data_IF_832159851894
#
_entry.id   IF_832159851894
#
_cell.length_a   1.000
_cell.length_b   1.000
_cell.length_c   1.000
_cell.angle_alpha   90.00
_cell.angle_beta   90.00
_cell.angle_gamma   90.00
#
_symmetry.space_group_name_H-M   'P 1'
#
loop_
_entity.id
_entity.type
_entity.pdbx_description
1 polymer ?
#
# COMPACT_ATOMS: atom_id res chain seq x y z
N UNK A 1 -12.33 -44.34 30.26
CA UNK A 1 -12.56 -44.61 29.35
C UNK A 1 -13.54 -43.13 28.16
N UNK A 2 -14.50 -42.42 28.91
CA UNK A 2 -15.58 -41.53 28.66
C UNK A 2 -14.29 -40.14 28.43
N UNK A 3 -13.66 -39.62 29.81
CA UNK A 3 -12.35 -38.55 29.65
C UNK A 3 -11.14 -38.78 28.11
N UNK A 4 -11.02 -40.01 27.95
CA UNK A 4 -10.25 -39.94 26.91
C UNK A 4 -10.79 -39.77 25.45
N UNK A 5 -12.03 -40.14 25.23
CA UNK A 5 -13.21 -39.72 24.45
C UNK A 5 -12.83 -38.59 24.22
N UNK A 6 -13.54 -37.88 25.30
CA UNK A 6 -13.85 -36.27 25.60
C UNK A 6 -12.53 -35.54 25.27
N UNK A 7 -11.24 -35.81 25.64
CA UNK A 7 -10.09 -34.98 25.16
C UNK A 7 -9.62 -35.49 23.93
N UNK A 8 -10.09 -36.18 22.74
CA UNK A 8 -9.73 -36.68 21.70
C UNK A 8 -10.77 -35.98 20.83
N UNK A 9 -12.36 -35.58 21.03
CA UNK A 9 -12.83 -34.72 20.08
C UNK A 9 -12.86 -33.58 20.57
N UNK A 10 -12.06 -32.89 21.60
CA UNK A 10 -11.88 -31.50 21.54
C UNK A 10 -10.70 -31.12 20.60
N UNK A 11 -9.92 -32.35 21.06
CA UNK A 11 -8.21 -32.06 19.75
C UNK A 11 -8.77 -31.60 18.58
N UNK A 12 -9.51 -32.47 17.96
CA UNK A 12 -10.09 -32.53 16.45
C UNK A 12 -10.80 -31.25 16.18
N UNK A 13 -11.29 -30.61 17.25
CA UNK A 13 -12.39 -29.20 16.96
C UNK A 13 -11.24 -28.35 16.85
N UNK A 14 -10.62 -28.40 17.75
CA UNK A 14 -9.45 -27.28 17.83
C UNK A 14 -8.64 -27.68 16.26
N UNK A 15 -8.40 -28.95 16.48
CA UNK A 15 -7.70 -28.99 14.68
C UNK A 15 -8.75 -28.42 13.54
N UNK A 16 -9.82 -28.72 13.27
CA UNK A 16 -10.76 -28.39 12.19
C UNK A 16 -11.09 -27.16 12.51
N UNK A 17 -10.98 -26.28 13.97
CA UNK A 17 -10.87 -24.93 14.06
C UNK A 17 -9.46 -23.97 13.26
N UNK A 18 -8.42 -24.80 13.72
CA UNK A 18 -7.44 -24.26 12.97
C UNK A 18 -6.98 -24.28 11.43
N UNK A 19 -7.44 -25.58 10.77
CA UNK A 19 -7.99 -25.33 9.42
C UNK A 19 -8.89 -24.33 8.89
N UNK A 20 -9.76 -24.39 9.40
CA UNK A 20 -10.63 -22.60 8.69
C UNK A 20 -9.72 -21.67 9.35
N UNK A 21 -8.88 -20.71 9.91
CA UNK A 21 -8.28 -20.30 10.59
C UNK A 21 -6.97 -20.24 9.52
N UNK A 22 -6.48 -21.18 8.86
CA UNK A 22 -5.34 -21.16 8.02
C UNK A 22 -5.84 -20.79 6.93
N UNK A 23 -6.99 -20.95 6.17
CA UNK A 23 -7.69 -20.30 5.32
C UNK A 23 -8.01 -18.81 5.53
N UNK A 24 -8.46 -18.30 6.42
CA UNK A 24 -8.60 -17.01 6.44
C UNK A 24 -7.33 -16.57 6.25
N UNK A 25 -6.68 -17.00 7.13
CA UNK A 25 -4.99 -16.25 7.72
C UNK A 25 -3.99 -16.05 5.86
N UNK A 26 -4.77 -16.98 4.61
CA UNK A 26 -3.72 -17.41 3.78
C UNK A 26 -4.83 -16.89 2.76
N UNK A 27 -6.20 -16.25 2.59
CA UNK A 27 -6.79 -15.75 1.89
C UNK A 27 -6.39 -15.30 0.30
N UNK A 28 -6.39 -15.17 -0.36
CA UNK A 28 -5.78 -14.61 -1.80
C UNK A 28 -6.76 -12.66 -1.67
N UNK A 29 -6.24 -12.38 -0.95
CA UNK A 29 -6.81 -11.02 -1.08
C UNK A 29 -6.51 -10.18 -2.38
N UNK A 30 -7.60 -9.44 -2.74
CA UNK A 30 -8.09 -8.82 -3.69
C UNK A 30 -7.53 -9.18 -5.17
N UNK A 31 -8.18 -10.40 -5.08
CA UNK A 31 -8.66 -11.49 -6.12
C UNK A 31 -9.11 -10.58 -7.24
N UNK A 32 -8.76 -11.03 -8.69
CA UNK A 32 -9.56 -10.00 -9.84
C UNK A 32 -10.71 -10.09 -9.74
N UNK A 33 -11.49 -10.83 -9.73
CA UNK A 33 -13.25 -11.11 -9.55
C UNK A 33 -13.75 -10.87 -8.01
N UNK A 34 -12.93 -10.18 -7.32
CA UNK A 34 -13.94 -9.18 -6.16
C UNK A 34 -14.96 -8.35 -6.37
N UNK A 35 -14.43 -7.29 -7.74
CA UNK A 35 -15.66 -6.70 -8.40
C UNK A 35 -16.49 -7.53 -8.59
N UNK A 36 -16.60 -8.90 -9.55
CA UNK A 36 -17.55 -9.77 -10.46
C UNK A 36 -19.00 -9.87 -9.44
N UNK A 37 -19.94 -10.43 -10.53
CA UNK A 37 -21.56 -10.56 -9.28
C UNK A 37 -21.15 -12.37 -8.67
N UNK A 38 -21.32 -12.49 -7.90
CA UNK A 38 -21.59 -14.00 -7.14
C UNK A 38 -22.02 -14.98 -8.16
N UNK A 39 -22.62 -14.65 -9.09
CA UNK A 39 -22.91 -16.18 -10.22
C UNK A 39 -21.80 -16.28 -10.62
N UNK A 40 -21.00 -15.57 -11.15
CA UNK A 40 -19.79 -15.43 -12.44
C UNK A 40 -18.67 -15.86 -10.98
N UNK A 41 -18.89 -15.62 -9.67
CA UNK A 41 -17.85 -15.92 -9.00
C UNK A 41 -18.28 -17.30 -8.19
N UNK A 42 -19.45 -17.96 -8.31
CA UNK A 42 -19.73 -19.30 -8.02
C UNK A 42 -19.54 -20.49 -8.97
N UNK A 43 -19.72 -19.60 -10.97
CA UNK A 43 -19.39 -20.48 -11.87
C UNK A 43 -17.85 -20.88 -11.88
N UNK A 44 -16.86 -19.65 -11.78
CA UNK A 44 -15.26 -19.96 -11.90
C UNK A 44 -15.00 -20.76 -10.72
N UNK A 45 -15.50 -20.86 -9.30
CA UNK A 45 -15.10 -21.54 -7.89
C UNK A 45 -15.98 -23.12 -8.72
N UNK A 46 -16.71 -22.70 -9.44
CA UNK A 46 -17.30 -24.35 -9.58
C UNK A 46 -16.48 -25.41 -11.04
N UNK A 47 -15.82 -24.43 -11.94
CA UNK A 47 -15.14 -25.34 -12.61
C UNK A 47 -13.50 -25.23 -11.84
N UNK A 48 -13.33 -24.94 -11.01
CA UNK A 48 -11.84 -24.87 -9.86
C UNK A 48 -12.21 -26.31 -9.54
N UNK A 49 -13.69 -26.50 -8.81
CA UNK A 49 -13.87 -27.61 -8.28
C UNK A 49 -14.03 -28.95 -9.09
N UNK A 50 -14.00 -28.69 -10.53
CA UNK A 50 -14.46 -29.87 -11.61
C UNK A 50 -12.96 -30.01 -12.12
N UNK A 51 -12.13 -28.98 -12.24
CA UNK A 51 -11.03 -29.44 -12.31
C UNK A 51 -10.15 -30.69 -10.67
N UNK A 52 -10.25 -30.07 -9.71
CA UNK A 52 -9.68 -30.68 -8.70
C UNK A 52 -10.47 -32.10 -8.27
N UNK A 53 -12.14 -32.23 -8.71
CA UNK A 53 -12.33 -33.73 -7.91
C UNK A 53 -12.50 -34.27 -9.70
N UNK A 54 -11.71 -34.57 -10.59
CA UNK A 54 -11.42 -35.00 -12.16
C UNK A 54 -10.99 -36.05 -12.02
N UNK A 55 -10.31 -36.55 -11.32
CA UNK A 55 -9.70 -37.92 -10.53
C UNK A 55 -10.32 -38.82 -9.84
N UNK A 56 -11.91 -38.10 -9.48
CA UNK A 56 -12.67 -38.67 -8.86
C UNK A 56 -13.08 -38.84 -7.29
N UNK A 57 -11.90 -37.97 -6.74
CA UNK A 57 -11.44 -37.52 -5.20
C UNK A 57 -11.59 -36.01 -5.21
N UNK A 58 -11.79 -34.98 -3.95
CA UNK A 58 -11.16 -33.64 -3.87
C UNK A 58 -10.28 -33.94 -2.51
N UNK A 59 -8.96 -33.54 -2.94
CA UNK A 59 -8.14 -33.58 -1.90
C UNK A 59 -8.47 -32.48 -1.19
N UNK A 60 -7.37 -32.54 0.42
CA UNK A 60 -7.57 -31.66 1.26
C UNK A 60 -6.61 -30.42 0.57
N UNK A 61 -5.50 -30.40 0.16
CA UNK A 61 -4.57 -29.26 -0.14
C UNK A 61 -5.40 -28.38 -1.15
N UNK A 62 -6.19 -29.02 -2.07
CA UNK A 62 -6.77 -28.63 -3.05
C UNK A 62 -8.74 -27.84 -2.23
N UNK A 63 -8.53 -28.65 -2.01
CA UNK A 63 -9.99 -27.59 -0.83
C UNK A 63 -9.48 -26.67 -0.43
N UNK A 64 -8.57 -26.77 0.50
CA UNK A 64 -7.93 -25.65 1.11
C UNK A 64 -7.43 -24.46 -0.06
N UNK A 65 -6.88 -24.54 -0.78
CA UNK A 65 -6.78 -23.60 -1.81
C UNK A 65 -7.79 -22.44 -2.39
N UNK A 66 -9.26 -24.06 -2.94
CA UNK A 66 -10.08 -23.46 -3.27
C UNK A 66 -11.07 -22.76 -1.95
N UNK A 67 -11.54 -23.40 -0.96
CA UNK A 67 -11.68 -22.18 -0.03
C UNK A 67 -10.75 -20.80 0.24
N UNK A 68 -9.68 -20.96 -0.04
CA UNK A 68 -8.95 -19.50 -0.24
C UNK A 68 -9.07 -18.39 -0.96
N UNK A 69 -9.21 -19.03 -2.29
CA UNK A 69 -10.17 -18.38 -3.47
C UNK A 69 -11.36 -17.57 -3.22
N UNK A 70 -12.14 -18.63 -2.87
CA UNK A 70 -13.42 -17.91 -2.58
C UNK A 70 -13.20 -16.73 -1.50
N UNK A 71 -12.96 -16.83 -0.46
CA UNK A 71 -12.56 -16.01 0.47
C UNK A 71 -11.34 -14.62 -0.34
N UNK A 72 -10.69 -14.85 -0.85
CA UNK A 72 -10.18 -13.90 -1.61
C UNK A 72 -11.06 -13.04 -2.31
N UNK A 73 -12.05 -13.85 -3.29
CA UNK A 73 -12.86 -12.95 -3.60
C UNK A 73 -13.93 -12.34 -3.08
N UNK A 74 -14.56 -12.71 -2.11
CA UNK A 74 -15.64 -12.26 -1.28
C UNK A 74 -17.00 -12.91 -1.68
N UNK A 75 -16.46 -14.21 -2.06
CA UNK A 75 -17.61 -15.06 -2.20
C UNK A 75 -18.68 -15.29 -1.01
N UNK A 76 -20.08 -15.11 -1.22
CA UNK A 76 -20.60 -15.45 0.15
C UNK A 76 -21.59 -16.96 -0.20
N UNK A 77 -20.74 -17.73 -0.66
CA UNK A 77 -21.60 -18.97 -1.21
C UNK A 77 -20.88 -20.15 0.02
N UNK A 78 -22.09 -21.03 0.15
CA UNK A 78 -21.74 -22.37 0.81
C UNK A 78 -20.32 -23.28 -0.01
N UNK A 79 -19.35 -23.48 0.63
CA UNK A 79 -18.82 -24.31 0.01
C UNK A 79 -18.97 -25.46 -0.41
N UNK A 80 -19.92 -26.28 0.09
CA UNK A 80 -20.64 -27.80 -0.62
C UNK A 80 -21.54 -27.36 -1.70
N UNK A 81 -21.66 -25.61 -1.86
CA UNK A 81 -23.02 -25.77 -3.30
C UNK A 81 -21.94 -25.54 -4.71
N UNK A 82 -21.02 -24.73 -4.12
CA UNK A 82 -20.19 -24.83 -5.29
C UNK A 82 -19.30 -26.35 -5.50
N UNK A 83 -19.23 -26.73 -4.90
CA UNK A 83 -18.83 -28.30 -5.11
C UNK A 83 -20.01 -28.77 -6.02
N UNK A 84 -20.92 -28.94 -5.32
CA UNK A 84 -21.59 -29.64 -5.94
C UNK A 84 -22.11 -28.87 -7.76
N UNK A 85 -22.01 -27.54 -7.64
CA UNK A 85 -22.05 -27.38 -9.10
C UNK A 85 -21.05 -27.89 -9.58
N UNK A 86 -19.95 -27.63 -9.05
CA UNK A 86 -18.88 -28.03 -10.51
C UNK A 86 -19.03 -29.76 -10.75
N UNK A 87 -19.68 -30.54 -9.20
CA UNK A 87 -19.90 -31.96 -9.84
C UNK A 87 -20.42 -32.43 -10.81
N UNK A 88 -21.35 -31.06 -10.74
CA UNK A 88 -22.87 -31.04 -12.32
C UNK A 88 -22.44 -30.25 -13.07
N UNK A 89 -21.39 -30.19 -13.48
CA UNK A 89 -21.05 -29.06 -14.44
C UNK A 89 -22.02 -29.42 -15.97
N UNK A 90 -22.24 -29.01 -16.52
CA UNK A 90 -22.91 -29.39 -17.69
C UNK A 90 -22.06 -28.20 -19.07
N UNK A 91 -22.89 -28.21 -20.33
CA UNK A 91 -22.33 -27.69 -21.20
C UNK A 91 -22.86 -26.29 -21.31
N UNK A 92 -23.91 -25.83 -20.82
CA UNK A 92 -24.64 -24.76 -20.71
C UNK A 92 -23.75 -23.95 -19.66
N UNK A 93 -23.24 -24.29 -18.50
CA UNK A 93 -22.34 -23.45 -17.43
C UNK A 93 -20.95 -23.25 -17.90
N UNK A 94 -20.60 -24.28 -19.08
CA UNK A 94 -19.22 -24.37 -20.05
C UNK A 94 -19.53 -22.98 -20.88
N UNK A 95 -20.60 -23.09 -21.55
CA UNK A 95 -20.90 -21.95 -22.54
C UNK A 95 -20.84 -20.54 -21.82
N UNK A 96 -21.19 -20.31 -20.64
CA UNK A 96 -21.86 -19.06 -20.04
C UNK A 96 -20.03 -18.84 -19.46
N UNK A 97 -19.08 -19.48 -18.79
CA UNK A 97 -18.23 -19.60 -18.42
C UNK A 97 -17.35 -18.90 -19.80
N UNK A 98 -16.87 -19.86 -20.53
CA UNK A 98 -16.27 -19.07 -21.89
C UNK A 98 -16.97 -17.66 -22.05
N UNK A 99 -17.92 -17.00 -22.56
CA UNK A 99 -18.33 -16.01 -22.66
C UNK A 99 -17.94 -15.14 -21.58
N UNK A 100 -18.28 -15.51 -20.18
CA UNK A 100 -17.56 -14.43 -19.37
C UNK A 100 -16.15 -14.37 -19.18
N UNK A 101 -15.32 -15.27 -19.42
CA UNK A 101 -14.10 -15.33 -18.69
C UNK A 101 -12.83 -15.76 -19.94
N UNK A 102 -13.53 -15.92 -20.92
CA UNK A 102 -12.79 -16.07 -22.53
C UNK A 102 -12.03 -15.00 -23.52
N UNK A 103 -10.53 -14.68 -23.70
CA UNK A 103 -9.55 -13.31 -24.06
C UNK A 103 -9.74 -12.00 -23.44
N UNK A 104 -9.83 -12.49 -21.98
CA UNK A 104 -9.61 -11.28 -21.04
C UNK A 104 -8.84 -11.69 -19.54
N UNK A 105 -8.40 -11.01 -19.05
CA UNK A 105 -7.69 -11.18 -17.50
C UNK A 105 -7.67 -11.99 -16.53
N UNK A 106 -9.20 -12.45 -16.19
CA UNK A 106 -9.78 -13.30 -15.94
C UNK A 106 -9.27 -14.68 -16.58
N UNK A 107 -9.03 -14.83 -17.78
CA UNK A 107 -8.77 -16.55 -18.57
C UNK A 107 -7.50 -17.23 -18.15
N UNK A 108 -6.40 -15.44 -17.65
CA UNK A 108 -5.19 -16.08 -17.16
C UNK A 108 -4.69 -16.10 -15.36
N UNK A 109 -5.93 -15.21 -15.15
CA UNK A 109 -6.36 -16.16 -13.20
C UNK A 109 -6.86 -17.52 -12.67
N UNK A 110 -7.62 -17.75 -14.00
CA UNK A 110 -8.49 -18.97 -13.94
C UNK A 110 -7.32 -20.15 -14.31
N UNK A 111 -6.36 -20.29 -14.98
CA UNK A 111 -5.40 -20.95 -15.62
C UNK A 111 -4.14 -20.72 -14.51
N UNK A 112 -4.04 -19.82 -13.71
CA UNK A 112 -3.38 -19.94 -12.86
C UNK A 112 -3.57 -20.46 -11.43
N UNK A 113 -4.78 -20.13 -11.10
CA UNK A 113 -5.85 -20.67 -9.77
C UNK A 113 -5.80 -22.57 -10.00
N UNK A 114 -5.73 -23.13 -10.92
CA UNK A 114 -5.99 -24.38 -11.94
C UNK A 114 -5.07 -24.96 -12.04
N UNK A 115 -3.85 -24.49 -12.40
CA UNK A 115 -2.24 -25.24 -12.24
C UNK A 115 -2.31 -25.21 -10.54
N UNK A 116 -2.55 -24.50 -10.06
CA UNK A 116 -1.98 -24.39 -8.10
C UNK A 116 -3.26 -25.40 -7.09
N UNK A 117 -4.40 -25.11 -7.89
CA UNK A 117 -5.15 -26.48 -7.47
C UNK A 117 -4.61 -27.42 -8.10
N UNK A 118 -4.46 -28.04 -9.16
CA UNK A 118 -4.04 -29.13 -9.44
C UNK A 118 -2.63 -29.91 -8.70
N UNK A 119 -1.58 -28.89 -8.16
CA UNK A 119 -0.25 -29.13 -7.86
C UNK A 119 -0.45 -28.97 -6.16
N UNK A 120 -1.75 -28.92 -5.41
CA UNK A 120 -1.58 -28.31 -4.03
C UNK A 120 -1.55 -29.74 -3.28
N UNK A 121 -2.00 -30.64 -4.06
CA UNK A 121 -1.34 -32.11 -3.02
C UNK A 121 -0.19 -32.57 -3.08
N UNK A 122 0.60 -31.98 -3.98
CA UNK A 122 1.87 -32.26 -4.03
C UNK A 122 2.21 -33.00 -5.41
N UNK A 123 1.64 -33.64 -6.04
CA UNK A 123 1.14 -34.89 -7.38
C UNK A 123 0.62 -33.93 -8.25
N UNK A 124 1.23 -34.04 -9.76
CA UNK A 124 0.47 -33.18 -10.61
C UNK A 124 -0.49 -34.49 -11.09
N UNK A 125 -1.86 -34.57 -11.38
CA UNK A 125 -2.39 -35.80 -12.43
C UNK A 125 -2.64 -35.33 -13.65
N UNK A 126 -2.57 -36.60 -14.21
CA UNK A 126 -2.14 -36.34 -16.29
C UNK A 126 -3.93 -36.13 -16.40
N UNK A 127 -4.70 -36.21 -15.90
CA UNK A 127 -6.45 -35.93 -15.81
C UNK A 127 -6.77 -34.36 -15.45
N UNK A 128 -5.90 -34.43 -14.45
CA UNK A 128 -6.39 -32.73 -14.41
C UNK A 128 -5.67 -31.64 -14.92
N UNK A 129 -4.75 -31.86 -15.56
CA UNK A 129 -3.32 -31.32 -16.55
C UNK A 129 -4.43 -31.37 -17.73
N UNK A 130 -4.99 -32.15 -18.20
CA UNK A 130 -5.54 -32.61 -19.08
C UNK A 130 -6.72 -31.64 -19.10
N UNK A 131 -7.91 -31.65 -18.33
CA UNK A 131 -9.05 -31.09 -18.48
C UNK A 131 -8.30 -29.13 -17.90
N UNK A 132 -7.35 -28.94 -17.58
CA UNK A 132 -7.08 -27.28 -17.47
C UNK A 132 -6.41 -27.20 -18.78
N UNK A 133 -5.76 -27.98 -19.62
CA UNK A 133 -5.29 -27.67 -21.07
C UNK A 133 -6.60 -27.34 -21.59
N UNK A 134 -7.78 -28.51 -21.64
CA UNK A 134 -9.14 -28.39 -22.67
C UNK A 134 -9.87 -26.94 -22.24
N UNK A 135 -9.60 -26.55 -20.64
CA UNK A 135 -10.22 -25.25 -20.48
C UNK A 135 -9.22 -24.00 -21.34
N UNK A 136 -8.19 -24.20 -20.73
CA UNK A 136 -7.51 -23.09 -21.40
C UNK A 136 -7.53 -22.82 -23.01
N UNK A 137 -7.59 -23.76 -23.61
CA UNK A 137 -7.67 -23.80 -25.31
C UNK A 137 -9.34 -22.93 -25.55
N UNK A 138 -10.28 -22.99 -24.91
CA UNK A 138 -11.80 -22.84 -25.08
C UNK A 138 -11.64 -21.20 -24.33
N UNK A 139 -10.64 -21.05 -23.55
CA UNK A 139 -10.71 -19.19 -23.42
C UNK A 139 -9.74 -18.68 -23.58
N UNK A 140 -8.98 -19.05 -25.08
CA UNK A 140 -7.95 -18.63 -26.33
C UNK A 140 -6.78 -18.29 -25.59
N UNK A 141 -6.47 -18.93 -24.39
CA UNK A 141 -5.08 -18.98 -23.79
C UNK A 141 -4.22 -19.21 -24.47
N UNK A 142 -3.04 -18.52 -25.30
CA UNK A 142 -1.85 -19.41 -26.45
C UNK A 142 -0.74 -19.77 -25.26
N UNK A 143 -0.16 -20.67 -25.87
CA UNK A 143 0.68 -21.07 -25.58
C UNK A 143 2.13 -20.75 -24.67
N UNK A 144 2.50 -18.96 -25.00
CA UNK A 144 3.03 -18.38 -24.76
C UNK A 144 3.04 -17.88 -23.23
N UNK A 145 1.54 -17.76 -23.08
CA UNK A 145 0.95 -17.56 -21.76
C UNK A 145 0.88 -18.86 -20.78
N UNK A 146 0.47 -20.02 -21.31
CA UNK A 146 0.78 -20.95 -20.54
C UNK A 146 1.91 -21.08 -20.39
N UNK A 147 3.22 -21.05 -20.96
CA UNK A 147 4.58 -20.98 -20.49
C UNK A 147 4.94 -19.97 -19.39
N UNK A 148 4.50 -18.89 -19.13
CA UNK A 148 4.86 -17.89 -18.30
C UNK A 148 4.01 -18.10 -17.26
N UNK A 149 2.46 -18.43 -17.05
CA UNK A 149 1.73 -18.76 -16.58
C UNK A 149 2.50 -19.83 -15.26
N UNK A 150 2.65 -20.55 -15.65
CA UNK A 150 3.57 -22.25 -15.48
C UNK A 150 4.61 -21.85 -14.74
N UNK A 151 5.77 -20.90 -15.16
CA UNK A 151 6.78 -20.81 -14.64
C UNK A 151 6.47 -20.21 -13.46
N UNK A 152 5.90 -18.89 -13.58
CA UNK A 152 5.27 -18.02 -12.65
C UNK A 152 4.68 -18.69 -11.11
N UNK A 153 3.92 -19.59 -11.54
CA UNK A 153 3.18 -20.97 -10.62
C UNK A 153 4.74 -21.33 -9.53
N UNK A 154 5.25 -21.99 -10.69
CA UNK A 154 6.69 -22.60 -10.40
C UNK A 154 7.79 -22.24 -9.47
N UNK A 155 7.99 -20.80 -9.69
CA UNK A 155 9.05 -20.10 -8.97
C UNK A 155 8.41 -19.59 -7.74
N UNK A 156 6.60 -19.44 -7.66
CA UNK A 156 6.11 -18.89 -6.37
C UNK A 156 5.84 -19.95 -5.67
N UNK A 157 6.00 -21.17 -5.96
CA UNK A 157 6.04 -22.29 -5.08
C UNK A 157 7.27 -22.95 -4.31
N UNK A 158 8.30 -22.06 -5.35
CA UNK A 158 9.27 -21.91 -4.04
C UNK A 158 9.87 -20.96 -3.36
N UNK A 159 8.54 -20.40 -2.97
CA UNK A 159 8.88 -19.19 -1.67
C UNK A 159 10.53 -18.49 -1.82
N UNK A 160 11.40 -18.48 -2.86
CA UNK A 160 12.28 -17.23 -2.89
C UNK A 160 11.93 -16.02 -3.60
N UNK A 161 12.05 -15.26 -2.77
CA UNK A 161 11.47 -13.59 -3.11
C UNK A 161 12.33 -13.28 -4.40
N UNK A 162 13.87 -13.47 -4.49
CA UNK A 162 14.63 -13.18 -5.34
C UNK A 162 14.72 -13.83 -7.02
N UNK A 163 13.89 -15.24 -6.67
CA UNK A 163 13.55 -15.97 -7.78
C UNK A 163 12.43 -15.29 -9.10
N UNK A 164 11.40 -14.60 -7.76
CA UNK A 164 9.98 -14.16 -8.19
C UNK A 164 10.43 -12.61 -8.81
N UNK A 165 11.09 -11.72 -8.13
CA UNK A 165 11.69 -10.58 -8.53
C UNK A 165 12.51 -10.74 -10.06
N UNK A 166 13.47 -11.47 -10.01
CA UNK A 166 14.00 -11.92 -11.39
C UNK A 166 13.39 -12.26 -12.86
N UNK A 167 12.10 -13.52 -12.15
CA UNK A 167 11.29 -13.78 -13.28
C UNK A 167 10.27 -12.49 -13.45
N UNK A 168 9.57 -12.06 -12.57
CA UNK A 168 8.80 -10.46 -13.33
C UNK A 168 9.62 -9.24 -13.83
N UNK A 169 10.74 -9.52 -13.48
CA UNK A 169 11.58 -8.08 -14.29
C UNK A 169 12.00 -8.70 -16.04
N UNK A 170 11.29 -10.21 -15.93
CA UNK A 170 12.01 -10.40 -17.26
C UNK A 170 10.24 -10.72 -17.88
N UNK A 171 10.08 -11.07 -17.33
CA UNK A 171 8.81 -10.73 -18.29
C UNK A 171 7.44 -9.97 -17.26
N UNK A 172 7.40 -9.13 -18.42
CA UNK A 172 5.63 -8.73 -18.14
C UNK A 172 4.70 -9.33 -18.33
N UNK A 173 4.07 -8.97 -17.29
CA UNK A 173 2.08 -9.60 -17.42
C UNK A 173 1.42 -8.68 -17.68
N UNK A 174 0.41 -7.74 -18.13
CA UNK A 174 -0.87 -6.94 -18.31
C UNK A 174 -1.28 -7.13 -17.28
N UNK A 175 -1.67 -8.50 -16.41
CA UNK A 175 -2.37 -9.03 -15.21
C UNK A 175 -1.52 -9.12 -13.90
N UNK A 176 -1.73 -8.05 -13.17
CA UNK A 176 -1.11 -8.42 -11.93
C UNK A 176 -1.02 -9.40 -10.96
N UNK A 177 -0.46 -10.57 -10.84
CA UNK A 177 -0.63 -11.95 -9.90
C UNK A 177 -0.34 -11.48 -8.68
N UNK A 178 0.23 -10.44 -8.01
CA UNK A 178 -0.11 -9.68 -6.57
C UNK A 178 -0.98 -10.88 -5.22
N UNK A 179 -1.97 -10.85 -5.68
CA UNK A 179 -3.14 -12.03 -5.18
C UNK A 179 -2.54 -12.88 -5.11
N UNK A 180 -2.23 -13.88 -6.08
CA UNK A 180 -1.42 -15.30 -5.85
C UNK A 180 -0.42 -15.37 -5.20
N UNK A 181 0.78 -14.41 -5.87
CA UNK A 181 1.95 -14.23 -4.99
C UNK A 181 2.02 -14.22 -3.40
N UNK A 182 1.31 -12.94 -2.98
CA UNK A 182 1.55 -12.96 -1.65
C UNK A 182 0.47 -13.66 -0.45
N UNK A 183 -0.08 -14.85 -1.60
CA UNK A 183 -0.62 -16.04 -0.62
C UNK A 183 0.25 -17.03 -0.06
N UNK A 184 1.15 -16.93 -0.98
CA UNK A 184 2.64 -18.22 -0.76
C UNK A 184 3.46 -17.40 -0.21
N UNK A 185 3.73 -15.88 -0.40
CA UNK A 185 5.30 -14.94 0.11
C UNK A 185 4.45 -13.79 0.61
N UNK A 186 3.77 -13.84 1.89
CA UNK A 186 2.81 -12.96 2.24
C UNK A 186 3.58 -11.64 2.70
N UNK A 187 5.35 -11.09 2.73
CA UNK A 187 5.71 -10.01 2.59
C UNK A 187 6.41 -9.47 1.35
N UNK A 188 6.04 -10.64 0.04
CA UNK A 188 5.89 -9.91 -0.93
C UNK A 188 5.82 -8.61 -1.65
N UNK A 189 6.72 -7.72 -1.89
CA UNK A 189 6.29 -6.39 -2.51
C UNK A 189 6.58 -6.60 -3.88
N UNK A 190 5.73 -6.04 -4.57
CA UNK A 190 5.92 -5.97 -6.85
C UNK A 190 7.24 -4.87 -6.77
N UNK A 191 8.62 -5.23 -7.56
CA UNK A 191 9.11 -3.88 -7.65
C UNK A 191 9.12 -3.29 -9.05
N UNK A 192 7.59 -3.70 -9.98
CA UNK A 192 7.08 -3.35 -10.59
C UNK A 192 6.62 -2.06 -10.35
N UNK A 193 5.32 -2.32 -9.19
CA UNK A 193 4.48 -1.18 -8.11
C UNK A 193 5.49 -0.49 -7.35
N UNK A 194 6.30 -0.88 -6.79
CA UNK A 194 6.91 -0.96 -5.52
C UNK A 194 8.60 -0.53 -5.67
N UNK A 195 8.87 0.71 -4.98
CA UNK A 195 10.27 0.58 -4.83
C UNK A 195 10.93 1.81 -3.58
N UNK A 196 11.76 0.66 -2.65
CA UNK A 196 12.62 0.78 -1.80
C UNK A 196 14.11 1.53 -1.44
N UNK A 197 14.15 2.54 -1.31
CA UNK A 197 15.25 3.21 -0.70
C UNK A 197 15.78 2.97 0.33
N UNK A 198 17.10 2.28 0.76
CA UNK A 198 17.52 2.06 1.63
C UNK A 198 19.69 2.33 1.39
N UNK A 199 19.90 2.80 2.58
CA UNK A 199 21.38 3.13 2.79
C UNK A 199 21.53 4.80 2.49
N UNK A 200 22.31 5.25 2.13
CA UNK A 200 23.32 6.64 1.85
C UNK A 200 22.81 6.74 0.49
N UNK A 201 21.80 7.65 0.16
CA UNK A 201 21.39 8.66 -1.08
C UNK A 201 21.89 9.98 -1.01
N UNK A 202 22.39 10.32 -2.16
CA UNK A 202 22.78 11.84 -2.58
C UNK A 202 21.58 12.00 -3.34
N UNK A 203 20.69 13.35 -3.55
CA UNK A 203 20.29 13.91 -4.69
C UNK A 203 20.96 15.01 -5.46
N UNK A 204 21.59 15.15 -6.55
CA UNK A 204 22.09 16.05 -7.21
C UNK A 204 21.78 16.86 -8.19
N UNK A 205 19.99 16.04 -8.88
CA UNK A 205 19.23 16.57 -9.54
C UNK A 205 17.95 16.39 -9.09
N UNK A 206 17.07 16.89 -9.75
CA UNK A 206 15.44 17.30 -9.56
C UNK A 206 15.38 15.65 -9.57
N UNK A 207 14.35 15.03 -8.49
CA UNK A 207 14.02 13.37 -8.93
C UNK A 207 12.31 13.65 -8.75
N UNK A 208 11.98 13.23 -9.81
CA UNK A 208 10.21 12.57 -9.81
C UNK A 208 10.17 10.88 -9.45
N UNK A 209 9.56 10.51 -8.40
CA UNK A 209 9.69 9.24 -8.31
C UNK A 209 8.08 8.89 -8.99
N UNK A 210 8.18 8.03 -10.13
CA UNK A 210 6.97 7.44 -10.82
C UNK A 210 6.62 5.83 -10.63
N UNK A 211 6.91 5.37 -9.36
CA UNK A 211 6.03 4.01 -8.62
C UNK A 211 5.24 4.05 -7.95
N UNK A 212 4.10 3.32 -7.99
CA UNK A 212 3.01 3.62 -7.34
C UNK A 212 3.10 3.53 -5.32
N UNK A 213 3.96 2.71 -5.44
CA UNK A 213 4.53 2.62 -3.69
C UNK A 213 6.27 3.10 -3.66
N UNK A 214 6.38 4.10 -2.62
CA UNK A 214 7.43 4.53 -2.27
C UNK A 214 7.80 4.48 -1.04
N UNK A 215 8.64 3.48 -0.51
CA UNK A 215 8.92 3.43 0.78
C UNK A 215 10.96 3.64 0.69
N UNK A 216 11.37 5.10 1.41
CA UNK A 216 12.55 5.24 1.80
C UNK A 216 12.55 4.42 3.63
N UNK A 217 13.65 2.97 3.43
CA UNK A 217 13.57 2.79 4.95
C UNK A 217 15.14 2.44 5.52
N UNK A 218 15.43 3.08 6.45
CA UNK A 218 16.67 2.95 7.19
C UNK A 218 17.55 3.96 6.24
N UNK A 219 17.06 5.06 5.78
CA UNK A 219 17.50 5.85 4.44
C UNK A 219 18.36 7.15 5.18
N UNK A 220 19.73 7.03 4.49
CA UNK A 220 20.29 8.81 4.93
C UNK A 220 20.03 9.27 3.33
N UNK A 221 19.19 10.41 3.26
CA UNK A 221 19.25 11.36 2.54
C UNK A 221 19.77 12.85 2.34
N UNK A 222 20.57 13.25 1.81
CA UNK A 222 21.11 14.48 1.45
C UNK A 222 20.57 14.85 -0.03
N UNK A 223 19.89 15.82 -0.39
CA UNK A 223 19.29 16.64 -1.04
C UNK A 223 20.19 17.83 -0.72
N UNK A 224 21.11 18.40 -2.21
CA UNK A 224 21.60 19.46 -2.76
C UNK A 224 21.11 20.69 -2.60
N UNK A 225 21.42 21.93 -2.88
CA UNK A 225 20.60 22.80 -2.45
C UNK A 225 19.74 23.31 -4.16
N UNK A 226 18.89 23.43 -3.86
CA UNK A 226 17.90 23.93 -5.51
C UNK A 226 17.07 22.29 -5.85
N UNK A 227 17.70 21.49 -5.46
CA UNK A 227 16.89 20.05 -5.94
C UNK A 227 15.59 19.75 -5.19
N UNK A 228 14.54 19.42 -6.23
CA UNK A 228 13.52 19.28 -5.65
C UNK A 228 13.03 17.41 -5.93
N UNK A 229 13.01 17.01 -4.22
CA UNK A 229 12.07 15.69 -4.79
C UNK A 229 10.75 15.61 -5.12
N UNK A 230 9.69 15.19 -6.02
CA UNK A 230 8.65 15.00 -6.42
C UNK A 230 8.04 13.71 -6.01
N UNK A 231 6.50 13.62 -5.23
CA UNK A 231 6.21 12.58 -5.47
C UNK A 231 4.59 12.88 -6.12
N UNK A 232 4.30 12.41 -6.92
CA UNK A 232 3.38 12.75 -7.94
C UNK A 232 2.50 11.77 -8.08
N UNK A 233 0.98 11.30 -8.27
CA UNK A 233 -0.18 10.06 -8.55
C UNK A 233 0.40 9.16 -7.75
N UNK A 234 0.68 8.85 -6.86
CA UNK A 234 1.46 7.87 -6.24
C UNK A 234 -0.07 7.09 -5.56
N UNK A 235 -0.26 6.02 -4.87
CA UNK A 235 -0.77 5.12 -4.28
C UNK A 235 0.03 5.78 -2.80
N UNK A 236 0.98 5.40 -2.52
CA UNK A 236 1.57 5.64 -1.07
C UNK A 236 3.07 6.48 -1.11
N UNK A 237 3.75 6.98 -0.32
CA UNK A 237 5.07 7.49 0.45
C UNK A 237 5.04 7.31 1.82
N UNK A 238 6.63 6.28 1.51
CA UNK A 238 6.47 6.35 3.54
C UNK A 238 8.06 6.35 3.74
N UNK A 239 8.25 7.30 4.54
CA UNK A 239 9.78 7.63 5.11
C UNK A 239 9.70 6.81 6.51
N UNK A 240 10.28 5.47 6.54
CA UNK A 240 10.59 4.99 7.74
C UNK A 240 11.98 4.89 8.23
N UNK A 241 12.24 5.22 9.66
CA UNK A 241 13.40 5.68 10.43
C UNK A 241 15.24 6.26 9.22
N UNK A 242 14.17 7.11 8.66
CA UNK A 242 15.08 7.67 7.72
C UNK A 242 15.98 9.44 8.26
N UNK A 243 16.88 9.37 7.86
CA UNK A 243 17.52 10.96 7.88
C UNK A 243 17.75 11.57 6.70
N UNK A 244 16.86 12.53 6.72
CA UNK A 244 16.98 13.47 5.81
C UNK A 244 17.55 14.76 6.09
N UNK A 245 18.65 15.46 5.50
CA UNK A 245 19.31 16.54 5.23
C UNK A 245 19.12 17.38 3.76
N UNK A 246 18.66 18.91 4.29
CA UNK A 246 18.85 19.88 2.64
C UNK A 246 17.85 20.65 2.52
N UNK A 247 17.19 20.12 0.89
CA UNK A 247 16.72 21.43 0.69
C UNK A 247 15.98 22.95 0.25
N UNK A 248 17.82 23.03 0.47
CA UNK A 248 18.44 24.67 0.39
C UNK A 248 17.38 25.11 -1.38
N UNK A 249 16.14 25.90 -0.42
CA UNK A 249 15.20 27.08 -1.40
C UNK A 249 14.48 26.04 -2.20
N UNK A 250 14.54 24.87 -1.84
CA UNK A 250 13.37 23.63 -2.70
C UNK A 250 12.89 22.54 -1.45
N UNK A 251 11.37 22.51 -1.21
CA UNK A 251 10.65 21.24 -0.63
C UNK A 251 10.03 20.47 -1.11
N UNK A 252 10.02 19.23 -0.43
CA UNK A 252 9.86 17.83 -1.22
C UNK A 252 8.40 18.08 -1.56
N UNK A 253 7.81 18.05 -2.30
CA UNK A 253 6.65 17.85 -3.06
C UNK A 253 6.12 16.70 -3.07
N UNK A 254 4.84 16.09 -2.68
CA UNK A 254 3.72 15.20 -2.28
C UNK A 254 2.61 15.43 -3.50
N UNK A 255 2.11 15.59 -4.35
CA UNK A 255 0.75 15.81 -4.99
C UNK A 255 0.18 14.88 -5.57
N UNK A 256 -1.02 14.60 -5.64
CA UNK A 256 -2.28 13.83 -5.86
C UNK A 256 -1.68 12.27 -5.36
N UNK A 257 -1.67 12.06 -4.08
CA UNK A 257 -1.35 11.05 -3.88
C UNK A 257 -2.09 10.25 -2.32
N UNK A 258 -2.46 9.10 -2.17
CA UNK A 258 -3.04 7.96 -1.71
C UNK A 258 -2.97 8.93 0.04
N UNK A 259 -1.89 7.75 0.27
CA UNK A 259 -1.32 7.90 1.57
C UNK A 259 0.25 8.10 2.26
N UNK A 260 0.52 9.34 3.29
CA UNK A 260 1.98 9.40 3.03
C UNK A 260 2.16 8.86 4.77
N UNK A 261 3.22 8.29 4.92
CA UNK A 261 3.48 7.90 6.31
C UNK A 261 4.91 8.69 6.82
N UNK A 262 5.56 9.24 7.45
CA UNK A 262 6.37 9.47 7.82
C UNK A 262 6.48 9.06 9.72
N UNK A 263 7.47 8.14 9.60
CA UNK A 263 7.66 7.34 11.26
C UNK A 263 8.48 7.79 11.89
N UNK A 264 9.31 7.91 12.79
CA UNK A 264 10.79 7.71 13.35
C UNK A 264 11.84 8.31 12.67
N UNK A 265 11.51 9.17 11.95
CA UNK A 265 12.51 9.84 10.78
C UNK A 265 13.07 11.47 11.36
N UNK A 266 13.79 11.64 11.00
CA UNK A 266 15.15 13.06 10.99
C UNK A 266 14.71 14.14 10.13
N UNK A 267 14.35 14.99 9.92
CA UNK A 267 14.50 15.95 8.80
C UNK A 267 14.92 16.96 9.46
N UNK A 268 16.46 17.72 8.67
CA UNK A 268 17.11 18.56 8.93
C UNK A 268 17.37 19.79 7.89
N UNK A 269 18.00 21.06 8.60
CA UNK A 269 18.51 21.98 7.81
C UNK A 269 17.60 22.35 6.76
N UNK A 270 16.33 22.56 6.53
CA UNK A 270 15.62 22.84 5.40
C UNK A 270 15.31 24.86 5.80
N UNK A 271 15.83 25.29 4.21
CA UNK A 271 15.15 27.23 4.66
C UNK A 271 13.87 27.50 4.23
N UNK A 272 13.09 26.49 3.06
CA UNK A 272 11.83 26.87 2.59
C UNK A 272 10.64 26.24 2.76
N UNK A 273 10.52 25.40 3.58
CA UNK A 273 9.96 24.78 4.00
C UNK A 273 10.74 23.13 3.96
N UNK A 274 9.87 22.12 4.73
CA UNK A 274 10.40 20.52 4.91
C UNK A 274 9.62 20.25 3.43
N UNK A 275 8.43 20.18 3.66
CA UNK A 275 7.56 19.06 2.18
C UNK A 275 6.66 20.19 2.01
N UNK A 276 5.53 20.25 0.68
CA UNK A 276 4.43 20.38 0.29
C UNK A 276 3.45 19.08 -0.18
N UNK A 277 2.53 19.66 0.78
CA UNK A 277 1.12 17.96 0.37
C UNK A 277 0.45 18.84 -0.20
N UNK A 278 -0.25 18.83 -1.37
CA UNK A 278 -1.20 19.15 -2.24
C UNK A 278 -2.51 17.52 -2.95
N UNK A 279 -3.50 17.13 -2.15
CA UNK A 279 -4.40 16.63 -2.63
C UNK A 279 -3.87 15.47 -2.18
N UNK A 280 -3.91 15.14 -0.34
CA UNK A 280 -3.70 13.57 -0.09
C UNK A 280 -4.64 13.08 0.59
N UNK A 281 -4.96 11.93 0.22
CA UNK A 281 -5.82 11.04 1.63
C UNK A 281 -5.70 11.30 2.61
N UNK A 282 -4.44 10.64 2.81
CA UNK A 282 -3.91 11.20 4.47
C UNK A 282 -2.27 11.32 4.82
N UNK A 283 -2.19 11.90 5.60
CA UNK A 283 -0.80 12.19 6.10
C UNK A 283 -0.75 11.67 7.61
N UNK A 284 0.28 10.56 7.81
CA UNK A 284 0.58 10.58 9.14
C UNK A 284 1.79 11.01 9.13
N UNK A 285 2.13 11.85 10.68
CA UNK A 285 3.82 11.96 10.90
C UNK A 285 4.12 11.37 12.18
N UNK A 286 4.85 10.62 12.95
CA UNK A 286 4.80 10.07 13.86
C UNK A 286 5.90 9.95 14.52
N UNK A 287 6.68 9.93 15.85
CA UNK A 287 7.36 9.64 16.64
C UNK A 287 8.92 10.46 15.72
N UNK A 288 8.73 11.81 15.07
CA UNK A 288 9.63 12.15 13.80
C UNK A 288 10.25 13.41 14.98
N UNK A 289 11.58 13.48 13.98
CA UNK A 289 12.14 15.56 14.73
C UNK A 289 12.44 15.89 13.69
N UNK A 290 12.28 17.44 13.77
CA UNK A 290 12.53 18.49 13.00
C UNK A 290 13.26 19.19 13.51
N UNK A 291 14.42 19.47 12.90
CA UNK A 291 15.78 20.32 13.36
C UNK A 291 16.43 21.38 12.27
N UNK A 292 16.44 22.39 12.79
CA UNK A 292 16.82 23.26 12.24
C UNK A 292 15.96 23.75 10.81
N UNK A 293 14.55 23.24 11.26
CA UNK A 293 14.20 23.75 9.49
C UNK A 293 13.10 24.73 9.69
N UNK A 294 12.20 25.40 8.38
CA UNK A 294 11.98 26.82 8.95
C UNK A 294 11.92 27.22 7.18
N UNK A 295 10.86 28.32 7.29
CA UNK A 295 10.41 29.23 5.87
C UNK A 295 10.68 30.61 6.06
N UNK A 296 11.65 30.98 5.21
CA UNK A 296 12.01 32.23 5.10
C UNK A 296 10.78 32.69 3.85
N UNK A 297 10.06 33.48 4.27
CA UNK A 297 8.94 34.30 3.32
C UNK A 297 8.87 35.13 2.52
N UNK A 298 8.69 35.64 1.34
CA UNK A 298 8.77 37.06 0.59
C UNK A 298 7.83 38.15 0.35
N UNK A 299 7.43 39.17 1.19
CA UNK A 299 6.18 40.00 1.08
C UNK A 299 5.80 39.82 -0.02
N UNK A 300 4.48 38.82 -0.50
CA UNK A 300 4.02 39.93 -1.77
C UNK A 300 2.79 38.96 -1.32
N UNK A 301 1.63 39.81 -1.65
CA UNK A 301 0.23 39.91 -1.24
C UNK A 301 -0.43 39.10 -2.21
N UNK A 302 0.14 38.58 -3.22
CA UNK A 302 -0.22 37.63 -4.11
C UNK A 302 -0.19 36.11 -3.50
N UNK A 303 0.74 35.88 -2.65
CA UNK A 303 1.36 33.84 -2.56
C UNK A 303 0.04 33.88 -0.62
N UNK A 304 -0.45 34.34 -0.62
CA UNK A 304 -0.96 34.26 0.99
C UNK A 304 -1.02 32.72 0.96
N UNK A 305 -1.51 31.90 0.22
CA UNK A 305 -1.20 30.37 -0.17
C UNK A 305 -0.03 29.55 -0.03
N UNK A 306 1.16 30.64 0.30
CA UNK A 306 2.37 30.33 0.83
C UNK A 306 2.98 30.73 2.02
N UNK A 307 1.74 31.17 3.07
CA UNK A 307 2.40 31.66 4.10
C UNK A 307 2.06 30.60 5.22
N UNK A 308 2.82 30.57 6.33
CA UNK A 308 3.07 29.49 7.37
C UNK A 308 4.39 28.95 7.71
N UNK A 309 4.15 27.49 8.12
CA UNK A 309 5.12 26.96 8.85
C UNK A 309 6.01 25.83 7.67
N UNK A 310 6.75 24.82 8.12
CA UNK A 310 7.44 23.50 7.95
C UNK A 310 7.10 22.78 6.85
N UNK A 311 5.52 23.03 7.21
CA UNK A 311 4.71 22.12 6.00
C UNK A 311 3.66 23.02 5.62
N UNK A 312 3.46 22.67 4.10
CA UNK A 312 2.07 23.24 3.58
C UNK A 312 0.52 22.07 3.65
N UNK A 313 -0.21 22.36 3.60
CA UNK A 313 -1.32 20.83 3.81
C UNK A 313 -2.61 21.47 3.06
N UNK A 314 -2.85 21.13 2.13
CA UNK A 314 -3.51 21.35 0.94
C UNK A 314 -4.71 20.28 0.97
N UNK A 315 -6.34 20.54 0.83
CA UNK A 315 -7.10 19.15 0.87
C UNK A 315 -6.55 17.68 1.14
N UNK A 316 -6.10 17.77 2.04
CA UNK A 316 -5.27 16.82 3.11
C UNK A 316 -5.89 16.60 4.40
N UNK A 317 -6.41 15.56 4.84
CA UNK A 317 -6.36 14.61 6.23
C UNK A 317 -5.42 13.97 7.16
N UNK A 318 -4.94 15.39 8.06
CA UNK A 318 -3.88 14.46 9.02
C UNK A 318 -3.77 14.12 10.41
N UNK A 319 -2.67 13.28 10.75
CA UNK A 319 -2.42 13.05 12.40
C UNK A 319 -1.21 13.52 12.08
N UNK A 320 -0.29 14.21 13.19
CA UNK A 320 0.73 14.46 13.69
C UNK A 320 0.62 14.14 15.28
N UNK A 321 1.89 12.92 15.56
CA UNK A 321 1.94 12.52 17.26
C UNK A 321 3.35 12.65 17.70
N UNK A 322 3.43 12.90 18.62
CA UNK A 322 4.99 12.47 19.31
C UNK A 322 6.27 13.09 18.75
N UNK A 323 5.99 14.41 17.88
CA UNK A 323 7.14 14.95 16.76
C UNK A 323 7.86 16.13 17.78
N UNK A 324 9.15 15.65 17.54
CA UNK A 324 10.02 17.03 18.06
C UNK A 324 10.24 17.72 17.08
N UNK A 325 10.31 19.37 17.20
CA UNK A 325 10.55 20.47 16.54
C UNK A 325 11.82 20.97 17.15
N UNK A 326 12.88 21.06 17.01
CA UNK A 326 13.91 21.99 17.68
C UNK A 326 14.71 22.84 16.47
N UNK A 327 14.67 24.08 17.03
CA UNK A 327 15.21 25.31 16.30
C UNK A 327 14.37 25.27 15.13
N UNK A 328 13.15 25.02 15.01
CA UNK A 328 12.09 25.33 13.73
C UNK A 328 11.96 26.39 13.73
N UNK A 329 11.90 27.86 12.36
CA UNK A 329 11.54 28.91 12.31
C UNK A 329 10.73 28.83 11.36
N UNK A 330 10.33 30.15 11.54
CA UNK A 330 9.31 31.02 10.47
C UNK A 330 9.76 32.53 10.58
N UNK A 331 10.53 32.94 9.43
CA UNK A 331 10.74 34.71 9.37
C UNK A 331 10.82 35.21 8.00
N UNK A 332 10.73 37.06 8.39
CA UNK A 332 10.27 37.87 7.00
C UNK A 332 11.76 37.61 6.15
N UNK A 333 11.79 37.85 4.80
CA UNK A 333 12.99 37.77 4.27
C UNK A 333 13.33 39.36 4.04
N UNK A 334 14.41 39.81 5.39
CA UNK A 334 14.56 41.19 5.36
C UNK A 334 13.45 42.29 5.42
N UNK A 335 13.82 43.33 5.40
CA UNK A 335 13.56 44.39 6.63
C UNK A 335 12.36 45.43 5.97
N UNK A 336 11.58 45.04 5.29
CA UNK A 336 11.09 46.56 3.89
C UNK A 336 9.30 46.08 4.12
N UNK A 337 8.47 45.36 4.46
CA UNK A 337 7.32 45.35 4.77
C UNK A 337 6.77 44.80 5.88
N UNK A 338 5.91 46.04 6.51
CA UNK A 338 5.04 46.13 7.76
C UNK A 338 3.74 44.93 7.42
N UNK A 339 3.15 44.02 8.33
CA UNK A 339 2.00 43.58 8.85
C UNK A 339 1.72 41.96 8.43
N UNK A 340 2.57 41.34 7.99
CA UNK A 340 2.06 40.00 8.14
C UNK A 340 2.30 38.84 8.69
N UNK A 341 1.44 38.69 9.75
CA UNK A 341 1.58 37.02 10.97
C UNK A 341 1.68 35.98 11.06
N UNK A 342 2.21 35.21 10.65
CA UNK A 342 2.60 34.01 10.05
C UNK A 342 1.15 32.98 10.14
N UNK A 343 0.52 32.80 9.45
CA UNK A 343 -0.53 32.13 9.32
C UNK A 343 -0.42 30.34 9.88
N UNK A 344 1.15 29.91 10.48
CA UNK A 344 0.63 28.73 11.51
C UNK A 344 2.61 28.27 11.48
N UNK A 345 2.58 28.26 12.71
CA UNK A 345 4.40 27.86 13.05
C UNK A 345 4.78 26.55 12.78
N UNK A 346 4.13 25.02 12.53
CA UNK A 346 4.06 24.27 12.26
C UNK A 346 4.13 24.40 10.87
N UNK A 347 2.96 24.09 10.44
CA UNK A 347 1.60 23.72 9.20
C UNK A 347 0.89 25.00 8.56
N UNK A 348 1.32 25.42 7.75
CA UNK A 348 -0.48 25.77 7.24
C UNK A 348 -1.48 25.24 6.43
N UNK A 349 -2.51 24.81 7.14
CA UNK A 349 -4.05 24.41 6.41
C UNK A 349 -4.83 25.45 5.53
N UNK A 350 -4.61 24.73 4.62
CA UNK A 350 -6.32 24.87 3.36
C UNK A 350 -6.97 23.36 3.25
N UNK A 351 -8.02 23.74 3.36
CA UNK A 351 -8.89 22.73 3.15
C UNK A 351 -8.60 21.49 3.79
N UNK A 352 -7.98 21.53 5.10
CA UNK A 352 -7.57 20.16 5.35
C UNK A 352 -7.91 20.03 7.05
N UNK A 353 -7.86 18.80 7.35
CA UNK A 353 -8.65 18.40 8.43
C UNK A 353 -7.59 17.75 9.63
N UNK A 354 -7.38 17.44 10.75
CA UNK A 354 -6.14 16.35 11.40
C UNK A 354 -6.20 16.62 12.71
N UNK A 355 -5.71 15.73 13.52
CA UNK A 355 -5.27 15.80 15.05
C UNK A 355 -4.08 15.88 14.81
N UNK A 356 -3.37 16.71 16.52
CA UNK A 356 -1.86 17.16 16.46
C UNK A 356 -2.08 16.71 18.21
N UNK A 357 -1.26 15.92 18.75
CA UNK A 357 -1.14 15.38 20.00
C UNK A 357 0.37 15.03 20.07
N UNK A 358 1.31 15.85 21.50
CA UNK A 358 2.12 15.19 22.27
C UNK A 358 3.48 15.49 21.34
N UNK A 359 3.18 16.68 20.97
CA UNK A 359 4.37 17.06 19.99
C UNK A 359 5.17 18.15 20.92
N UNK A 360 6.75 18.18 20.84
CA UNK A 360 7.88 18.93 21.56
C UNK A 360 8.40 19.69 20.79
N UNK A 361 8.15 21.25 20.90
CA UNK A 361 8.76 22.58 20.32
C UNK A 361 9.89 22.98 21.76
N UNK A 362 11.16 23.12 20.62
CA UNK A 362 12.20 23.70 21.42
C UNK A 362 13.12 24.89 20.56
N UNK A 363 13.30 25.39 21.41
CA UNK A 363 13.88 26.51 20.94
C UNK A 363 13.62 27.27 19.27
N UNK A 364 11.95 27.16 19.28
CA UNK A 364 11.32 27.04 18.16
C UNK A 364 10.93 28.89 17.80
N UNK A 365 11.47 29.54 16.99
CA UNK A 365 10.27 30.99 16.76
C UNK A 365 10.26 31.51 15.62
N UNK A 366 8.60 32.54 16.10
CA UNK A 366 8.50 33.03 14.77
C UNK A 366 8.72 34.41 15.10
N UNK A 367 9.59 35.31 13.93
CA UNK A 367 9.91 36.48 14.23
C UNK A 367 9.67 37.18 12.42
N UNK A 368 8.12 38.37 13.00
CA UNK A 368 7.76 38.85 12.25
C UNK A 368 8.62 40.39 12.59
N UNK A 369 8.69 41.65 11.53
CA UNK A 369 9.56 42.56 11.69
C UNK A 369 8.61 43.64 12.90
N UNK A 370 7.73 43.42 13.39
CA UNK A 370 7.03 44.13 14.04
C UNK A 370 6.64 43.22 15.68
N UNK A 371 6.72 42.10 15.63
CA UNK A 371 6.12 41.59 16.80
C UNK A 371 6.89 40.24 17.12
N UNK A 372 7.98 39.81 18.21
CA UNK A 372 8.62 38.70 18.46
C UNK A 372 7.45 37.87 19.47
N UNK A 373 6.91 36.90 19.11
CA UNK A 373 5.10 36.17 19.45
C UNK A 373 6.42 34.46 19.94
N UNK A 374 7.03 34.80 21.07
CA UNK A 374 6.92 33.14 21.90
C UNK A 374 5.98 32.73 21.61
N UNK A 375 5.03 31.82 20.76
CA UNK A 375 3.35 31.28 21.07
C UNK A 375 2.39 31.31 20.42
N UNK A 376 2.97 32.36 19.11
CA UNK A 376 1.56 31.88 17.97
C UNK A 376 1.76 30.84 17.96
N UNK A 377 -0.06 30.07 17.89
CA UNK A 377 -0.73 29.26 17.60
C UNK A 377 0.17 28.16 16.50
N UNK A 378 0.46 27.02 16.88
CA UNK A 378 0.68 25.60 16.08
C UNK A 378 0.56 25.61 14.81
N UNK A 379 -1.04 25.44 14.42
CA UNK A 379 -1.91 25.58 13.57
C UNK A 379 -2.37 26.53 13.18
N UNK A 380 -2.71 27.04 11.97
CA UNK A 380 -3.94 27.98 11.39
C UNK A 380 -4.52 27.39 10.00
N UNK A 381 -6.30 26.89 10.56
CA UNK A 381 -6.76 26.82 9.60
C UNK A 381 -7.05 28.58 8.53
N UNK A 382 -7.00 28.34 7.06
CA UNK A 382 -7.17 29.69 6.04
C UNK A 382 -8.74 29.85 6.97
N UNK A 383 -9.63 29.68 7.37
CA UNK A 383 -10.94 29.97 7.79
C UNK A 383 -10.67 31.02 8.94
N UNK A 384 -9.25 30.70 9.47
CA UNK A 384 -9.26 31.51 11.00
C UNK A 384 -9.28 30.63 12.05
N UNK A 385 -9.98 29.23 11.99
CA UNK A 385 -10.17 28.59 13.20
C UNK A 385 -8.87 27.88 13.72
N UNK A 386 -9.28 27.55 14.98
CA UNK A 386 -7.84 27.04 15.74
C UNK A 386 -7.82 25.79 15.68
N UNK A 387 -6.89 24.92 15.58
CA UNK A 387 -6.45 23.42 16.06
C UNK A 387 -5.53 23.62 16.94
N UNK A 388 -6.10 23.79 18.44
CA UNK A 388 -5.46 23.74 19.55
C UNK A 388 -4.45 22.32 20.02
N UNK A 389 -3.48 22.39 20.22
CA UNK A 389 -2.58 21.17 21.05
C UNK A 389 -2.90 21.80 22.27
N UNK A 390 -3.63 21.15 23.24
CA UNK A 390 -3.50 21.40 24.59
C UNK A 390 -2.12 21.27 25.27
N UNK A 391 -1.70 21.93 26.38
CA UNK A 391 -0.47 21.68 27.39
C UNK A 391 0.61 22.32 27.13
N UNK A 392 0.97 22.89 27.73
CA UNK A 392 2.76 23.39 28.23
C UNK A 392 3.84 23.66 27.53
N UNK A 393 3.95 24.99 26.81
CA UNK A 393 4.75 25.10 25.34
C UNK A 393 5.92 25.91 25.71
N UNK A 394 6.39 26.05 26.73
CA UNK A 394 8.03 26.48 26.84
C UNK A 394 8.22 26.41 27.99
N UNK A 395 9.58 25.35 27.69
CA UNK A 395 10.23 25.00 29.36
C UNK A 395 11.52 25.55 28.43
#
# INVERSE_FOLDING_TARGET
>A
MAESRIKIDNIDKARAYFKEKKNEVYKLTRHPLTKESEYLKELYVALLCSVAAYDGKLAEGETNYIKRVMLGMELNSEFAKVVKMGLEIDQKMIDEFIKAFSGNDYSHCFLADSLVVAASDGVLHDKEIELVAEISELLLIVKEDVDKISKLISVVFLRKIELINKFLESNKFDLNFDYLIKSFVPNFVNPETFETITGDVLYENDKIFLKKHIRFDNAKISIKDNVALKFEGLETVEFINCEIEGGENNPIFVTNTGNVKIQQSKFSNFSTKVMIFDTITSLIVKDSHFENCGYKFYSSWKNIHKSGGIFLLTNTTFTMENCVFHECYIRNHESDDEQYTPSGFVACIVRSSGTVRGNLYKDCYAKSNNYSRNGSALFFNNDGSKIYESTNMFQ
#
